data_IF_386174732691
#
_entry.id   IF_386174732691
#
_cell.length_a   1.000
_cell.length_b   1.000
_cell.length_c   1.000
_cell.angle_alpha   90.00
_cell.angle_beta   90.00
_cell.angle_gamma   90.00
#
_symmetry.space_group_name_H-M   'P 1'
#
loop_
_entity.id
_entity.type
_entity.pdbx_description
1 polymer ?
#
# COMPACT_ATOMS: atom_id res chain seq x y z
N UNK A 1 -22.98 72.63 14.37
CA UNK A 1 -22.20 73.96 15.31
C UNK A 1 -21.85 73.62 16.48
N UNK A 2 -20.86 73.15 16.93
CA UNK A 2 -20.44 72.23 18.57
C UNK A 2 -21.10 71.29 19.20
N UNK A 3 -20.18 70.04 18.98
CA UNK A 3 -19.41 69.76 20.46
C UNK A 3 -20.26 69.99 21.88
N UNK A 4 -21.09 68.58 22.72
CA UNK A 4 -20.38 68.09 23.95
C UNK A 4 -20.91 66.67 23.96
N UNK A 5 -19.96 65.54 24.06
CA UNK A 5 -18.78 65.26 25.20
C UNK A 5 -19.75 64.53 26.42
N UNK A 6 -20.38 63.17 27.00
CA UNK A 6 -19.94 62.33 28.07
C UNK A 6 -19.20 61.04 27.43
N UNK A 7 -18.15 61.07 28.42
CA UNK A 7 -17.37 60.04 28.96
C UNK A 7 -18.14 59.13 29.55
N UNK A 8 -18.13 57.60 29.36
CA UNK A 8 -18.18 56.67 29.95
C UNK A 8 -16.53 55.31 29.27
N UNK A 9 -15.96 55.90 30.55
CA UNK A 9 -14.39 54.88 30.23
C UNK A 9 -14.87 53.29 30.92
N UNK A 10 -14.54 52.65 30.14
CA UNK A 10 -14.18 50.75 30.04
C UNK A 10 -13.26 50.80 30.27
N UNK A 11 -12.92 50.39 32.08
CA UNK A 11 -11.90 50.17 32.70
C UNK A 11 -11.33 48.93 31.61
N UNK A 12 -9.94 49.01 31.39
CA UNK A 12 -9.31 47.90 30.79
C UNK A 12 -8.99 47.07 32.67
N UNK A 13 -9.52 45.90 32.40
CA UNK A 13 -9.26 44.57 33.57
C UNK A 13 -8.29 43.83 32.93
N UNK A 14 -7.26 44.26 32.70
CA UNK A 14 -6.08 43.56 32.18
C UNK A 14 -5.57 42.48 33.21
N UNK A 15 -6.49 41.35 33.52
CA UNK A 15 -6.00 40.26 34.18
C UNK A 15 -5.19 39.27 33.37
N UNK A 16 -3.57 39.61 34.04
CA UNK A 16 -2.58 38.90 33.10
C UNK A 16 -2.90 37.90 34.17
N UNK A 17 -3.60 36.19 33.46
CA UNK A 17 -3.26 35.03 33.23
C UNK A 17 -2.14 34.53 32.98
N UNK A 18 -1.07 33.39 33.65
CA UNK A 18 0.14 33.11 33.09
C UNK A 18 -0.74 33.07 31.79
N UNK A 19 0.75 32.98 31.12
CA UNK A 19 0.13 32.40 29.04
C UNK A 19 1.26 31.37 29.26
N UNK A 20 0.40 30.29 29.54
CA UNK A 20 1.14 28.57 29.25
C UNK A 20 -0.10 27.84 28.92
N UNK A 21 -1.10 28.19 27.73
CA UNK A 21 -2.02 27.25 27.19
C UNK A 21 -2.03 27.68 25.76
N UNK A 22 -1.20 27.85 24.86
CA UNK A 22 -1.61 27.93 23.27
C UNK A 22 -0.22 27.31 22.36
N UNK A 23 0.21 26.20 22.80
CA UNK A 23 1.07 25.61 22.05
C UNK A 23 0.96 23.90 22.41
N UNK A 24 -0.40 23.28 22.90
CA UNK A 24 -0.84 21.96 22.88
C UNK A 24 -1.73 21.47 22.23
N UNK A 25 -2.44 22.25 21.25
CA UNK A 25 -3.77 22.04 20.46
C UNK A 25 -2.73 21.65 19.24
N UNK A 26 -1.53 22.32 18.23
CA UNK A 26 -0.90 21.39 17.27
C UNK A 26 -0.69 20.07 17.22
N UNK A 27 0.43 19.82 18.25
CA UNK A 27 0.82 18.76 18.72
C UNK A 27 -0.64 17.30 18.58
N UNK A 28 -1.53 17.13 19.26
CA UNK A 28 -3.03 17.25 19.28
C UNK A 28 -3.47 16.79 18.18
N UNK A 29 -3.77 17.68 17.11
CA UNK A 29 -4.32 17.61 15.84
C UNK A 29 -3.42 16.61 14.91
N UNK A 30 -2.06 16.95 14.81
CA UNK A 30 -0.88 16.12 13.92
C UNK A 30 -1.18 15.03 14.06
N UNK A 31 -0.82 14.05 15.55
CA UNK A 31 -1.05 12.40 15.69
C UNK A 31 -2.63 12.07 15.47
N UNK A 32 -3.18 13.00 15.24
CA UNK A 32 -4.46 12.43 15.05
C UNK A 32 -4.80 11.98 13.43
N UNK A 33 -4.40 13.15 13.14
CA UNK A 33 -4.11 12.69 11.39
C UNK A 33 -3.49 12.07 10.74
N UNK A 34 -2.08 11.85 11.37
CA UNK A 34 -1.09 11.07 11.30
C UNK A 34 -1.75 9.14 11.16
N UNK A 35 -2.52 9.37 12.19
CA UNK A 35 -3.38 8.00 12.87
C UNK A 35 -4.51 7.38 12.06
N UNK A 36 -4.41 8.90 11.35
CA UNK A 36 -5.94 8.08 10.72
C UNK A 36 -5.92 7.74 8.96
N UNK A 37 -4.47 8.70 8.47
CA UNK A 37 -3.58 8.19 7.63
C UNK A 37 -3.16 6.70 7.43
N UNK A 38 -2.21 6.54 8.45
CA UNK A 38 -1.92 5.19 8.66
C UNK A 38 -3.25 3.91 8.77
N UNK A 39 -4.05 4.13 9.57
CA UNK A 39 -5.34 3.52 9.66
C UNK A 39 -6.11 3.20 8.50
N UNK A 40 -6.34 4.43 7.43
CA UNK A 40 -7.11 4.22 6.14
C UNK A 40 -6.03 3.49 4.97
N UNK A 41 -4.70 3.96 4.91
CA UNK A 41 -3.85 3.29 4.22
C UNK A 41 -3.61 1.79 4.04
N UNK A 42 -3.40 1.42 5.55
CA UNK A 42 -3.19 -0.02 5.95
C UNK A 42 -4.70 -0.75 5.61
N UNK A 43 -5.95 0.08 5.23
CA UNK A 43 -7.32 -0.57 4.91
C UNK A 43 -7.22 -0.42 3.72
N UNK A 44 -6.68 0.42 2.96
CA UNK A 44 -6.59 0.60 1.22
C UNK A 44 -5.70 -1.05 0.75
N UNK A 45 -4.95 -1.01 1.23
CA UNK A 45 -3.86 -2.43 1.36
C UNK A 45 -4.39 -3.69 1.64
N UNK A 46 -5.17 -3.83 2.67
CA UNK A 46 -5.84 -4.91 2.82
C UNK A 46 -6.85 -5.21 2.06
N UNK A 47 -7.78 -3.95 1.08
CA UNK A 47 -8.38 -4.83 0.36
C UNK A 47 -8.24 -4.90 -1.15
N UNK A 48 -6.92 -3.74 -1.48
CA UNK A 48 -6.42 -4.35 -2.73
C UNK A 48 -6.14 -5.91 -2.26
N UNK A 49 -5.51 -6.20 -1.57
CA UNK A 49 -4.66 -7.92 -1.62
C UNK A 49 -6.04 -8.55 -1.32
N UNK A 50 -7.33 -8.27 -0.69
CA UNK A 50 -8.60 -9.21 -0.70
C UNK A 50 -9.13 -9.07 -2.26
N UNK A 51 -8.92 -8.23 -2.87
CA UNK A 51 -10.02 -7.85 -4.02
C UNK A 51 -9.05 -8.68 -5.01
N UNK A 52 -7.56 -8.68 -5.10
CA UNK A 52 -6.67 -9.44 -6.02
C UNK A 52 -7.08 -11.24 -5.74
N UNK A 53 -7.23 -11.45 -4.80
CA UNK A 53 -7.27 -12.91 -3.74
C UNK A 53 -8.71 -13.74 -4.60
N UNK A 54 -9.72 -12.26 -4.64
CA UNK A 54 -11.10 -12.68 -4.77
C UNK A 54 -11.37 -12.36 -6.11
N UNK A 55 -10.61 -12.19 -7.39
CA UNK A 55 -10.94 -12.15 -8.59
C UNK A 55 -9.67 -13.49 -9.38
N UNK A 56 -9.24 -13.74 -8.30
CA UNK A 56 -7.61 -14.75 -9.40
C UNK A 56 -8.91 -16.21 -9.15
N UNK A 57 -9.47 -16.42 -7.47
CA UNK A 57 -10.48 -17.24 -7.27
C UNK A 57 -11.75 -17.78 -8.35
N UNK A 58 -12.16 -15.93 -8.74
CA UNK A 58 -13.34 -15.89 -9.34
C UNK A 58 -12.84 -15.99 -10.85
N UNK A 59 -11.76 -16.05 -11.33
CA UNK A 59 -11.18 -16.77 -12.45
C UNK A 59 -10.64 -18.04 -12.37
N UNK A 60 -10.85 -18.90 -11.09
CA UNK A 60 -10.05 -20.18 -11.23
C UNK A 60 -11.28 -21.23 -11.06
N UNK A 61 -12.57 -20.36 -10.93
CA UNK A 61 -13.71 -21.35 -11.36
C UNK A 61 -14.54 -21.38 -12.80
N UNK A 62 -14.99 -22.74 -12.27
CA UNK A 62 -16.02 -22.90 -14.10
C UNK A 62 -17.08 -21.58 -13.99
N UNK A 63 -17.28 -21.03 -15.37
CA UNK A 63 -18.15 -20.41 -15.79
C UNK A 63 -19.65 -20.59 -15.20
N UNK A 64 -20.02 -21.48 -14.99
CA UNK A 64 -21.40 -22.15 -14.33
C UNK A 64 -21.16 -22.03 -12.86
N UNK A 65 -20.25 -22.30 -12.19
CA UNK A 65 -20.75 -22.04 -11.09
C UNK A 65 -20.59 -21.09 -9.92
N UNK A 66 -21.91 -21.14 -9.26
CA UNK A 66 -22.91 -19.90 -9.03
C UNK A 66 -21.91 -19.38 -7.51
N UNK A 67 -20.97 -19.79 -7.09
CA UNK A 67 -20.09 -18.92 -6.10
C UNK A 67 -18.74 -18.46 -7.16
N UNK A 68 -19.09 -18.33 -8.55
CA UNK A 68 -18.14 -17.37 -9.25
C UNK A 68 -18.62 -16.00 -8.66
N UNK A 69 -20.42 -16.08 -9.01
CA UNK A 69 -20.65 -14.90 -9.12
C UNK A 69 -20.64 -14.35 -7.61
N UNK A 70 -20.49 -15.10 -6.46
CA UNK A 70 -20.39 -14.06 -5.05
C UNK A 70 -19.11 -13.98 -5.03
N UNK A 71 -18.37 -14.45 -5.71
CA UNK A 71 -16.40 -14.06 -5.96
C UNK A 71 -16.74 -12.40 -6.77
N UNK A 72 -17.04 -12.59 -7.90
CA UNK A 72 -17.48 -11.39 -8.24
C UNK A 72 -18.00 -10.40 -7.52
N UNK A 73 -18.75 -10.26 -7.17
CA UNK A 73 -19.48 -9.53 -6.51
C UNK A 73 -18.50 -8.98 -5.12
N UNK A 74 -17.96 -9.78 -4.22
CA UNK A 74 -17.27 -9.03 -2.97
C UNK A 74 -15.70 -8.49 -3.68
N UNK A 75 -15.76 -9.31 -4.98
CA UNK A 75 -14.41 -7.99 -5.66
C UNK A 75 -14.61 -7.09 -5.81
N UNK A 76 -15.77 -6.54 -6.26
CA UNK A 76 -16.64 -5.54 -6.48
C UNK A 76 -16.39 -4.64 -5.28
N UNK A 77 -17.11 -4.91 -4.08
CA UNK A 77 -17.19 -4.89 -2.97
C UNK A 77 -15.94 -4.25 -2.38
N UNK A 78 -14.57 -4.83 -2.56
CA UNK A 78 -13.46 -4.65 -2.09
C UNK A 78 -12.67 -3.39 -2.32
N UNK A 79 -12.95 -3.28 -4.39
CA UNK A 79 -12.33 -2.39 -4.92
C UNK A 79 -13.54 -0.20 -4.52
N UNK A 80 -15.13 -1.25 -4.31
CA UNK A 80 -15.48 0.22 -3.42
C UNK A 80 -15.25 0.73 -2.32
N UNK A 81 -14.52 -0.39 -1.47
CA UNK A 81 -14.22 0.09 -0.40
C UNK A 81 -12.77 0.65 -0.48
N UNK A 82 -11.99 0.10 -1.08
CA UNK A 82 -10.58 0.75 -1.43
C UNK A 82 -11.21 2.39 -1.76
N UNK A 83 -12.20 2.65 -2.83
CA UNK A 83 -12.53 4.11 -2.77
C UNK A 83 -12.91 4.94 -2.44
N UNK A 84 -13.79 4.13 -1.39
CA UNK A 84 -14.03 4.67 0.10
C UNK A 84 -13.23 5.30 0.86
N UNK A 85 -11.80 4.48 1.09
CA UNK A 85 -11.08 4.57 1.72
C UNK A 85 -9.85 5.72 1.78
N UNK A 86 -9.88 5.95 0.09
CA UNK A 86 -8.90 6.75 -0.96
C UNK A 86 -9.77 8.22 -0.58
N UNK A 87 -10.92 8.16 -0.43
CA UNK A 87 -12.07 9.21 -0.97
C UNK A 87 -11.35 9.89 0.87
N UNK A 88 -11.73 8.96 1.74
CA UNK A 88 -11.61 9.73 3.25
C UNK A 88 -9.70 10.40 3.43
N UNK A 89 -8.70 9.66 2.47
CA UNK A 89 -7.72 10.25 3.07
C UNK A 89 -7.52 11.02 1.84
N UNK A 90 -8.06 11.04 1.10
CA UNK A 90 -8.11 12.53 -0.03
C UNK A 90 -8.16 13.97 0.95
N UNK A 91 -9.36 13.61 1.91
CA UNK A 91 -10.66 14.74 2.02
C UNK A 91 -9.93 14.97 3.62
N UNK A 92 -8.50 14.49 3.47
CA UNK A 92 -7.98 14.82 5.21
C UNK A 92 -7.02 16.11 5.04
N UNK A 93 -7.04 16.21 5.76
CA UNK A 93 -5.71 17.88 5.87
C UNK A 93 -4.26 16.50 6.25
N UNK A 94 -3.31 16.73 5.06
CA UNK A 94 -2.45 16.12 4.93
C UNK A 94 -1.41 17.40 4.24
N UNK A 95 -0.14 16.63 4.34
CA UNK A 95 1.06 18.08 3.66
C UNK A 95 1.14 17.95 2.71
N UNK A 96 1.36 18.63 1.47
CA UNK A 96 1.35 19.09 0.49
C UNK A 96 2.31 17.52 -0.62
N UNK A 97 2.89 17.38 0.38
CA UNK A 97 3.97 15.83 -0.26
C UNK A 97 3.49 14.62 -0.34
N UNK A 98 2.75 14.59 0.76
CA UNK A 98 1.55 13.34 1.08
C UNK A 98 0.52 13.66 0.16
N UNK A 99 -0.28 14.74 0.01
CA UNK A 99 -1.16 14.94 -1.73
C UNK A 99 -0.77 14.36 -2.43
N UNK A 100 0.55 14.91 -3.08
CA UNK A 100 1.00 14.85 -4.25
C UNK A 100 1.06 13.06 -4.25
N UNK A 101 1.43 12.12 -3.69
CA UNK A 101 1.80 10.71 -3.60
C UNK A 101 0.21 10.08 -3.74
N UNK A 102 -1.16 10.22 -3.00
CA UNK A 102 -1.77 9.98 -3.11
C UNK A 102 -2.68 10.24 -4.50
N UNK A 103 -2.36 11.66 -4.64
CA UNK A 103 -3.10 11.89 -6.32
C UNK A 103 -2.63 11.12 -7.47
N UNK A 104 -1.28 10.58 -6.90
CA UNK A 104 -0.25 9.31 -8.00
C UNK A 104 -1.10 7.86 -7.57
N UNK A 105 -1.03 7.82 -6.23
CA UNK A 105 -1.54 6.53 -6.14
C UNK A 105 -3.21 6.43 -6.66
N UNK A 106 -4.13 8.08 -6.79
CA UNK A 106 -5.04 7.41 -6.82
C UNK A 106 -5.94 7.43 -8.58
N UNK A 107 -3.84 8.19 -9.34
CA UNK A 107 -4.51 7.56 -10.92
C UNK A 107 -3.80 6.28 -11.26
N UNK A 108 -3.31 5.81 -10.56
CA UNK A 108 -2.57 4.39 -10.79
C UNK A 108 -4.20 3.38 -10.36
N UNK A 109 -4.28 3.54 -9.77
CA UNK A 109 -5.60 2.81 -8.92
C UNK A 109 -6.48 2.58 -9.95
N UNK A 110 -6.89 4.08 -10.70
CA UNK A 110 -8.16 3.95 -11.60
C UNK A 110 -7.39 2.84 -13.04
N UNK A 111 -6.13 2.83 -13.39
CA UNK A 111 -6.05 1.76 -14.13
C UNK A 111 -5.73 0.39 -13.70
N UNK A 112 -5.33 -0.33 -12.50
CA UNK A 112 -5.34 -1.35 -11.78
C UNK A 112 -7.21 -1.96 -12.06
N UNK A 113 -8.15 -0.72 -11.60
CA UNK A 113 -9.07 -1.28 -11.83
C UNK A 113 -9.77 -1.68 -12.93
N UNK A 114 -9.73 -1.04 -13.73
CA UNK A 114 -9.85 -1.02 -15.50
C UNK A 114 -9.20 -2.74 -16.12
N UNK A 115 -7.73 -2.62 -15.10
CA UNK A 115 -7.31 -4.24 -15.46
C UNK A 115 -8.10 -5.52 -15.09
N UNK A 116 -8.47 -4.99 -13.74
CA UNK A 116 -8.46 -6.05 -12.51
C UNK A 116 -10.57 -6.74 -13.24
N UNK A 117 -10.88 -5.39 -13.57
CA UNK A 117 -12.60 -5.67 -14.40
C UNK A 117 -12.75 -6.47 -15.91
N UNK A 118 -11.26 -5.57 -16.70
CA UNK A 118 -11.23 -6.60 -17.81
C UNK A 118 -11.17 -8.61 -17.29
N UNK A 119 -10.44 -8.98 -16.33
CA UNK A 119 -10.14 -10.38 -15.63
C UNK A 119 -11.41 -10.70 -15.41
N UNK A 120 -12.22 -9.94 -14.97
CA UNK A 120 -13.62 -10.50 -14.58
C UNK A 120 -14.12 -11.57 -15.60
N UNK A 121 -13.93 -11.11 -16.62
CA UNK A 121 -14.24 -11.97 -17.81
C UNK A 121 -14.09 -13.35 -18.04
N UNK A 122 -12.57 -13.41 -17.54
CA UNK A 122 -12.21 -15.02 -17.28
C UNK A 122 -12.33 -15.99 -16.48
N UNK A 123 -12.06 -16.98 -17.09
CA UNK A 123 -12.99 -18.41 -15.91
C UNK A 123 -11.55 -19.47 -16.66
N UNK A 124 -12.05 -20.44 -15.23
CA UNK A 124 -11.51 -21.56 -15.16
C UNK A 124 -11.31 -22.05 -16.72
N UNK A 125 -12.98 -22.11 -17.82
CA UNK A 125 -13.42 -22.77 -18.88
C UNK A 125 -12.98 -21.73 -20.40
N UNK A 126 -12.33 -20.86 -19.78
CA UNK A 126 -12.09 -19.49 -20.95
C UNK A 126 -10.71 -18.73 -19.92
N UNK A 127 -9.37 -19.02 -19.93
CA UNK A 127 -8.27 -18.87 -19.41
C UNK A 127 -7.86 -17.08 -19.72
N UNK A 128 -7.91 -16.23 -19.23
CA UNK A 128 -6.54 -15.23 -18.98
C UNK A 128 -5.91 -14.96 -19.96
N UNK A 129 -5.22 -14.46 -20.86
CA UNK A 129 -3.79 -14.47 -21.17
C UNK A 129 -2.43 -13.92 -20.17
N UNK A 130 -1.29 -14.68 -19.91
CA UNK A 130 -0.64 -14.55 -19.17
C UNK A 130 -0.16 -13.36 -18.89
N UNK A 131 0.06 -13.07 -19.81
CA UNK A 131 1.19 -11.31 -19.75
C UNK A 131 -0.34 -10.31 -19.19
N UNK A 132 -1.78 -10.02 -19.76
CA UNK A 132 -2.88 -9.70 -18.79
C UNK A 132 -2.58 -10.35 -17.19
N UNK A 133 -2.34 -11.18 -16.72
CA UNK A 133 -2.20 -11.34 -15.21
C UNK A 133 -1.36 -10.75 -15.15
N UNK A 134 0.03 -11.03 -15.29
CA UNK A 134 1.42 -10.24 -14.98
C UNK A 134 1.51 -9.18 -15.13
N UNK A 135 0.44 -8.43 -16.25
CA UNK A 135 0.65 -6.91 -16.11
C UNK A 135 -0.39 -6.39 -15.06
N UNK A 136 -1.23 -7.07 -14.62
CA UNK A 136 -2.31 -6.57 -13.30
C UNK A 136 -1.68 -7.04 -12.38
N UNK A 137 -0.76 -7.67 -11.96
CA UNK A 137 -0.47 -8.30 -10.73
C UNK A 137 1.07 -7.59 -10.47
N UNK A 138 1.79 -6.57 -11.38
CA UNK A 138 2.95 -5.78 -11.75
C UNK A 138 2.46 -4.74 -10.70
N UNK A 139 1.11 -4.11 -12.01
CA UNK A 139 1.07 -3.13 -11.25
C UNK A 139 -0.09 -3.02 -9.86
N UNK A 140 -0.52 -3.87 -9.34
CA UNK A 140 -1.14 -4.11 -7.93
C UNK A 140 0.28 -4.03 -6.97
N UNK A 141 1.47 -4.43 -7.57
CA UNK A 141 2.84 -4.21 -6.60
C UNK A 141 3.06 -3.07 -6.83
N UNK A 142 3.06 -2.11 -7.93
CA UNK A 142 3.64 -0.80 -7.56
C UNK A 142 2.87 -0.05 -6.75
N UNK A 143 1.60 -0.24 -6.67
CA UNK A 143 0.46 0.81 -5.90
C UNK A 143 1.62 0.82 -4.39
N UNK A 144 2.17 -0.26 -3.82
CA UNK A 144 3.02 0.15 -2.69
C UNK A 144 3.60 1.16 -2.85
N UNK A 145 4.42 1.35 -3.19
CA UNK A 145 5.65 2.40 -3.22
C UNK A 145 5.09 3.41 -3.22
N UNK A 146 3.40 4.03 -4.17
CA UNK A 146 3.40 5.50 -3.37
C UNK A 146 2.26 5.62 -2.10
N UNK A 147 2.17 4.25 -1.45
CA UNK A 147 1.51 4.40 -0.06
C UNK A 147 2.86 4.39 0.73
N UNK A 148 3.48 3.46 0.59
CA UNK A 148 4.92 4.18 1.18
C UNK A 148 5.42 5.68 1.33
N UNK A 149 5.74 6.23 -0.14
CA UNK A 149 6.21 7.37 -0.01
C UNK A 149 5.16 8.14 0.73
N UNK A 150 3.64 8.65 0.45
CA UNK A 150 2.48 9.26 1.06
C UNK A 150 2.84 9.44 2.58
N UNK A 151 3.27 7.97 3.27
CA UNK A 151 3.40 8.08 4.37
C UNK A 151 4.73 8.40 5.14
N UNK A 152 5.90 8.51 4.58
CA UNK A 152 7.25 8.85 4.28
C UNK A 152 6.98 10.49 4.42
N UNK A 153 6.32 10.43 3.35
CA UNK A 153 6.03 12.53 3.15
C UNK A 153 5.16 13.31 4.14
N UNK A 154 3.97 12.49 4.99
CA UNK A 154 3.61 12.72 5.93
C UNK A 154 3.86 12.60 7.05
N UNK A 155 5.43 12.57 7.65
CA UNK A 155 6.71 12.43 8.39
C UNK A 155 6.46 11.20 9.74
N UNK A 156 5.83 9.83 9.01
CA UNK A 156 5.74 8.86 9.53
C UNK A 156 7.24 8.31 9.08
N UNK A 157 7.96 7.72 10.08
CA UNK A 157 8.77 6.17 9.98
C UNK A 157 8.71 5.74 8.72
N UNK A 158 9.99 5.92 8.11
CA UNK A 158 9.90 4.22 6.74
C UNK A 158 9.71 3.06 7.79
N UNK A 159 9.01 2.07 7.41
CA UNK A 159 8.74 0.79 7.72
C UNK A 159 9.59 -0.12 6.98
N UNK A 160 9.96 0.26 5.92
CA UNK A 160 11.17 -0.67 5.50
C UNK A 160 12.64 -0.98 5.41
N UNK A 161 12.99 0.56 6.89
CA UNK A 161 14.28 0.44 7.21
C UNK A 161 13.95 -0.97 8.34
N UNK A 162 14.34 -1.72 8.10
CA UNK A 162 14.80 -3.10 9.06
C UNK A 162 16.02 -2.33 9.89
N UNK A 163 16.15 -3.08 11.16
CA UNK A 163 16.96 -2.44 11.73
C UNK A 163 18.79 -2.22 11.40
N UNK A 164 18.69 -0.52 10.75
CA UNK A 164 20.03 -0.15 10.54
C UNK A 164 20.88 -1.38 10.79
N UNK A 165 21.67 -1.66 9.92
CA UNK A 165 23.17 -2.47 9.95
C UNK A 165 23.75 -1.49 9.59
N UNK A 166 23.96 -0.18 10.65
CA UNK A 166 25.02 0.33 10.80
C UNK A 166 25.40 0.40 12.15
N UNK A 167 24.59 -0.29 13.48
CA UNK A 167 25.53 -0.74 14.82
C UNK A 167 26.21 -1.66 15.29
N UNK A 168 26.87 -2.13 14.52
CA UNK A 168 27.78 -3.17 14.66
C UNK A 168 29.47 -3.24 13.94
N UNK A 169 29.69 -2.15 14.08
CA UNK A 169 31.39 -2.11 14.09
C UNK A 169 31.80 -2.34 15.68
N UNK A 170 32.08 -4.08 16.05
CA UNK A 170 32.16 -4.59 17.52
C UNK A 170 32.58 -6.07 17.42
N UNK A 171 33.75 -6.24 16.82
CA UNK A 171 34.55 -6.94 16.94
C UNK A 171 34.88 -8.74 16.89
N UNK A 172 35.12 -9.08 15.27
CA UNK A 172 36.00 -10.76 15.34
C UNK A 172 36.87 -10.61 15.05
N UNK A 173 37.84 -10.41 15.65
CA UNK A 173 38.99 -10.89 15.30
C UNK A 173 39.11 -12.59 15.17
N UNK A 174 39.06 -13.31 14.08
CA UNK A 174 39.21 -15.11 14.06
C UNK A 174 39.42 -15.49 13.11
N UNK A 175 40.70 -15.11 12.55
CA UNK A 175 41.58 -16.27 11.41
C UNK A 175 41.14 -17.60 11.50
N UNK A 176 40.87 -18.09 10.69
CA UNK A 176 40.94 -19.62 10.19
C UNK A 176 40.63 -20.19 8.80
N UNK A 177 41.63 -20.61 8.17
CA UNK A 177 42.04 -20.67 6.48
C UNK A 177 41.32 -21.97 6.40
N UNK A 178 40.86 -21.50 5.08
CA UNK A 178 40.29 -22.87 3.99
C UNK A 178 41.24 -23.70 3.06
N UNK A 179 41.40 -24.80 3.60
CA UNK A 179 42.37 -25.79 2.46
C UNK A 179 41.01 -26.01 1.42
N UNK A 180 42.15 -25.47 0.27
CA UNK A 180 41.27 -26.35 -0.72
C UNK A 180 41.42 -27.54 -1.31
N UNK A 181 40.60 -28.74 -1.65
CA UNK A 181 41.12 -29.70 -2.14
C UNK A 181 39.61 -30.10 -3.63
N UNK A 182 40.45 -30.09 -4.93
CA UNK A 182 40.07 -30.80 -5.65
C UNK A 182 40.08 -32.65 -5.38
N UNK A 183 38.77 -32.86 -6.51
CA UNK A 183 39.10 -34.42 -6.95
C UNK A 183 37.45 -34.44 -7.94
N UNK A 184 37.07 -34.67 -9.32
CA UNK A 184 37.71 -35.71 -10.10
C UNK A 184 36.87 -36.73 -10.20
N UNK A 185 35.82 -36.77 -11.03
CA UNK A 185 34.78 -38.53 -11.08
C UNK A 185 33.86 -38.47 -11.94
N UNK A 186 34.65 -39.10 -13.56
CA UNK A 186 33.80 -39.48 -14.93
C UNK A 186 32.41 -40.26 -14.57
N UNK A 187 31.60 -40.04 -14.75
CA UNK A 187 31.17 -41.49 -15.51
C UNK A 187 29.70 -41.32 -16.27
N UNK A 188 28.92 -40.98 -17.55
CA UNK A 188 28.99 -42.06 -18.78
C UNK A 188 27.77 -42.64 -18.03
N UNK A 189 26.52 -42.60 -19.21
CA UNK A 189 25.38 -43.93 -19.15
C UNK A 189 24.63 -43.51 -19.77
N UNK A 190 24.00 -44.69 -21.01
CA UNK A 190 23.39 -44.11 -22.26
C UNK A 190 22.50 -44.90 -22.67
N UNK A 191 21.30 -43.83 -23.45
CA UNK A 191 20.30 -44.21 -23.89
C UNK A 191 19.51 -45.44 -23.67
N UNK A 192 18.06 -45.01 -23.89
CA UNK A 192 17.12 -45.96 -24.21
C UNK A 192 16.02 -45.30 -24.71
N UNK A 193 15.59 -45.16 -26.35
CA UNK A 193 14.55 -44.76 -27.32
C UNK A 193 13.64 -45.72 -27.68
N UNK A 194 12.61 -46.15 -27.08
CA UNK A 194 11.60 -46.98 -27.33
C UNK A 194 10.56 -46.73 -28.57
N UNK A 195 10.49 -47.05 -29.77
CA UNK A 195 9.28 -46.35 -30.41
C UNK A 195 8.60 -47.92 -30.87
N UNK A 196 7.03 -47.76 -31.35
CA UNK A 196 6.00 -48.53 -32.21
C UNK A 196 5.31 -49.43 -31.20
N UNK A 197 4.00 -49.46 -30.93
CA UNK A 197 2.99 -49.90 -32.45
C UNK A 197 1.60 -49.91 -32.20
N UNK A 198 0.91 -49.32 -33.16
CA UNK A 198 -0.42 -49.02 -33.51
C UNK A 198 -0.74 -50.27 -33.97
N UNK A 199 -2.05 -50.64 -33.68
CA UNK A 199 -3.15 -51.68 -34.77
C UNK A 199 -4.05 -50.29 -35.19
#
# INVERSE_FOLDING_TARGET
MKIAALSTTCILALLAAPAFAQDSASAGGEMSAQTELVGNMGKIEANIAESQARLFTHMLLPSDNPEREAYGEAFKEDLDSVDSYLSEVQNSDLPDGATDEIERFASEWNKVKEMAQGLTTYSRDNLAPVEEIQTYANAVLELDDYIDAALVAAGLPDDDDGPDATGATGAASGSEAMPQGSASGSASGSATTGTGTTN
#
